data_IF_845982971155
#
_entry.id   IF_845982971155
#
_cell.length_a   1.000
_cell.length_b   1.000
_cell.length_c   1.000
_cell.angle_alpha   90.00
_cell.angle_beta   90.00
_cell.angle_gamma   90.00
#
_symmetry.space_group_name_H-M   'P 1'
#
loop_
_entity.id
_entity.type
_entity.pdbx_description
1 polymer ?
#
# COMPACT_ATOMS: atom_id res chain seq x y z
N UNK A 1 6.02 -12.19 15.45
CA UNK A 1 5.35 -10.88 16.82
C UNK A 1 4.05 -10.41 16.44
N UNK A 2 3.04 -11.00 17.42
CA UNK A 2 2.46 -9.86 17.09
C UNK A 2 1.58 -9.56 18.21
N UNK A 3 0.98 -8.59 18.41
CA UNK A 3 1.22 -7.04 19.36
C UNK A 3 -0.29 -7.06 20.01
N UNK A 4 -1.24 -8.23 20.44
CA UNK A 4 -2.53 -7.83 20.67
C UNK A 4 -3.26 -7.31 21.50
N UNK A 5 -3.72 -6.04 21.33
CA UNK A 5 -3.98 -5.31 22.88
C UNK A 5 -5.72 -5.06 23.08
N UNK A 6 -6.14 -5.47 24.05
CA UNK A 6 -7.47 -5.84 24.20
C UNK A 6 -8.16 -4.61 24.51
N UNK A 7 -9.48 -4.37 23.58
CA UNK A 7 -10.18 -2.91 23.58
C UNK A 7 -11.58 -3.62 24.15
N UNK A 8 -12.32 -2.60 25.21
CA UNK A 8 -13.11 -2.65 25.29
C UNK A 8 -14.28 -2.12 25.02
N UNK A 9 -15.41 -2.55 23.75
CA UNK A 9 -16.67 -1.90 23.54
C UNK A 9 -17.97 -2.25 24.09
N UNK A 10 -18.41 -1.39 24.30
CA UNK A 10 -20.26 -1.92 24.27
C UNK A 10 -20.32 -3.39 25.62
N UNK A 11 -19.21 -3.00 26.04
CA UNK A 11 -19.21 -4.29 27.09
C UNK A 11 -18.64 -5.87 26.62
N UNK A 12 -17.91 -5.65 25.41
CA UNK A 12 -17.14 -6.85 25.22
C UNK A 12 -16.16 -6.30 25.05
N UNK A 13 -14.53 -7.51 24.96
CA UNK A 13 -13.36 -6.77 24.99
C UNK A 13 -12.98 -7.61 23.75
N UNK A 14 -12.56 -7.31 22.72
CA UNK A 14 -12.13 -7.27 21.61
C UNK A 14 -10.26 -7.26 21.68
N UNK A 15 -9.62 -8.39 20.99
CA UNK A 15 -7.86 -8.42 20.92
C UNK A 15 -8.16 -8.36 19.15
N UNK A 16 -7.28 -6.57 19.76
CA UNK A 16 -6.79 -6.43 18.28
C UNK A 16 -5.21 -6.13 18.08
N UNK A 17 -4.69 -6.91 17.09
CA UNK A 17 -3.29 -7.27 16.96
C UNK A 17 -2.87 -5.72 15.79
N UNK A 18 -2.13 -5.60 16.44
CA UNK A 18 -1.28 -4.03 15.73
C UNK A 18 -0.58 -4.26 15.44
N UNK A 19 0.21 -5.90 15.47
CA UNK A 19 1.58 -5.83 14.18
C UNK A 19 1.17 -6.95 12.97
N UNK A 20 0.58 -7.76 12.94
CA UNK A 20 0.60 -8.49 11.86
C UNK A 20 -1.32 -8.91 11.66
N UNK A 21 -1.80 -7.84 10.49
CA UNK A 21 -3.10 -7.76 10.74
C UNK A 21 -3.73 -8.63 9.49
N UNK A 22 -2.96 -8.79 8.27
CA UNK A 22 -3.53 -9.20 7.08
C UNK A 22 -2.54 -10.21 6.35
N UNK A 23 -3.39 -11.24 5.56
CA UNK A 23 -1.92 -12.48 4.65
C UNK A 23 -2.89 -12.37 3.63
N UNK A 24 -2.32 -13.04 2.62
CA UNK A 24 -2.75 -13.05 1.08
C UNK A 24 -2.47 -14.90 1.08
N UNK A 25 -3.40 -15.55 0.09
CA UNK A 25 -2.90 -17.09 -0.25
C UNK A 25 -1.88 -16.85 -0.86
N UNK A 26 -1.44 -15.61 -2.45
CA UNK A 26 -0.01 -15.91 -2.66
C UNK A 26 0.86 -15.56 -1.80
N UNK A 27 1.43 -15.07 -0.95
CA UNK A 27 2.60 -15.26 0.01
C UNK A 27 2.50 -15.65 0.92
N UNK A 28 1.44 -15.96 1.55
CA UNK A 28 1.48 -17.11 2.89
C UNK A 28 0.76 -18.48 2.48
N UNK A 29 1.05 -19.00 1.47
CA UNK A 29 0.39 -20.23 1.35
C UNK A 29 0.48 -21.66 2.72
N UNK A 30 1.98 -21.48 3.50
CA UNK A 30 2.66 -21.80 4.49
C UNK A 30 1.63 -21.42 5.73
N UNK A 31 1.74 -20.55 5.97
CA UNK A 31 0.78 -20.00 7.02
C UNK A 31 -0.54 -20.13 7.04
N UNK A 32 -1.70 -19.89 6.03
CA UNK A 32 -2.48 -20.59 5.82
C UNK A 32 -3.29 -22.37 5.62
N UNK A 33 -2.01 -23.10 5.58
CA UNK A 33 -1.90 -24.64 6.02
C UNK A 33 -2.41 -24.64 7.29
N UNK A 34 -1.33 -24.03 8.23
CA UNK A 34 -0.59 -23.98 9.42
C UNK A 34 -2.32 -23.51 10.03
N UNK A 35 -3.14 -22.45 9.55
CA UNK A 35 -4.43 -21.78 10.00
C UNK A 35 -5.56 -22.95 10.33
N UNK A 36 -5.40 -23.42 9.10
CA UNK A 36 -6.38 -24.66 8.56
C UNK A 36 -6.12 -26.39 9.54
N UNK A 37 -4.85 -26.39 9.51
CA UNK A 37 -4.50 -27.01 10.60
C UNK A 37 -5.02 -27.50 12.21
N UNK A 38 -4.91 -25.94 12.04
CA UNK A 38 -5.06 -25.11 13.76
C UNK A 38 -6.51 -25.09 14.23
N UNK A 39 -7.34 -25.03 12.62
CA UNK A 39 -8.97 -24.76 12.49
C UNK A 39 -9.09 -22.96 13.03
N UNK A 40 -8.38 -22.19 12.98
CA UNK A 40 -8.21 -21.26 13.02
C UNK A 40 -8.96 -20.24 12.32
N UNK A 41 -9.84 -19.57 12.23
CA UNK A 41 -10.91 -19.15 11.25
C UNK A 41 -9.74 -17.69 10.46
N UNK A 42 -10.20 -17.38 9.60
CA UNK A 42 -10.32 -16.20 8.96
C UNK A 42 -11.15 -15.74 8.25
N UNK A 43 -11.14 -13.89 7.79
CA UNK A 43 -12.07 -13.74 7.03
C UNK A 43 -11.48 -12.81 6.20
N UNK A 44 -12.35 -12.42 4.46
CA UNK A 44 -11.99 -12.06 3.60
C UNK A 44 -11.98 -10.32 4.92
N UNK A 45 -11.08 -9.16 3.88
CA UNK A 45 -10.78 -8.03 4.53
C UNK A 45 -10.35 -7.44 3.39
N UNK A 46 -10.98 -6.13 2.97
CA UNK A 46 -10.68 -5.08 1.84
C UNK A 46 -9.31 -4.38 2.08
N UNK A 47 -8.75 -4.52 1.33
CA UNK A 47 -7.15 -4.37 1.30
C UNK A 47 -7.10 -2.76 0.50
N UNK A 48 -7.92 -2.18 0.70
CA UNK A 48 -8.35 -0.79 -0.08
C UNK A 48 -7.20 0.73 0.42
N UNK A 49 -6.44 1.17 -0.20
CA UNK A 49 -5.46 2.07 0.36
C UNK A 49 -5.82 3.57 -0.48
N UNK A 50 -6.08 4.96 0.42
CA UNK A 50 -6.30 5.50 -0.08
C UNK A 50 -5.34 6.86 0.93
N UNK A 51 -5.20 7.79 0.20
CA UNK A 51 -4.24 8.64 0.86
C UNK A 51 -4.95 10.31 1.13
N UNK A 52 -4.86 10.87 2.05
CA UNK A 52 -4.87 12.15 2.24
C UNK A 52 -3.56 12.90 2.63
N UNK A 53 -3.34 14.28 2.17
CA UNK A 53 -1.98 14.99 2.56
C UNK A 53 -2.87 16.32 3.02
N UNK A 54 -2.04 17.13 3.71
CA UNK A 54 -2.23 18.33 4.64
C UNK A 54 -3.65 18.53 4.71
N UNK A 55 -4.16 17.89 5.51
CA UNK A 55 -5.88 17.90 5.69
C UNK A 55 -6.63 18.11 4.76
N UNK A 56 -6.56 17.04 3.61
CA UNK A 56 -7.17 17.23 2.22
C UNK A 56 -6.98 18.33 1.17
N UNK A 57 -5.97 18.75 1.14
CA UNK A 57 -5.55 19.26 0.22
C UNK A 57 -4.77 18.27 -1.16
N UNK A 58 -4.76 17.30 -1.12
CA UNK A 58 -5.05 16.17 -1.93
C UNK A 58 -5.30 14.69 -1.33
N UNK A 59 -6.25 14.07 -1.86
CA UNK A 59 -6.68 12.68 -1.71
C UNK A 59 -7.28 12.37 -2.93
N UNK A 60 -6.54 10.87 -2.30
CA UNK A 60 -6.75 9.58 -3.97
C UNK A 60 -7.10 8.74 -2.95
N UNK A 61 -7.69 7.45 -4.02
CA UNK A 61 -7.88 5.79 -3.18
C UNK A 61 -7.96 5.34 -4.80
N UNK A 62 -6.83 3.98 -5.02
CA UNK A 62 -6.25 3.14 -5.92
C UNK A 62 -7.72 2.22 -6.52
N UNK A 63 -8.64 2.21 -5.35
CA UNK A 63 -10.33 1.16 -5.57
C UNK A 63 -10.62 1.36 -7.15
N UNK A 64 -10.67 2.86 -7.97
CA UNK A 64 -11.74 3.33 -8.73
C UNK A 64 -11.36 4.37 -9.33
N UNK A 65 -11.68 4.64 -10.73
CA UNK A 65 -11.00 6.22 -11.07
C UNK A 65 -11.64 7.02 -10.78
N UNK A 66 -13.28 6.93 -10.16
CA UNK A 66 -13.56 8.25 -9.63
C UNK A 66 -13.22 8.18 -8.04
N UNK A 67 -12.31 7.41 -7.24
CA UNK A 67 -11.72 7.63 -6.42
C UNK A 67 -10.12 8.34 -6.59
N UNK A 68 -9.81 7.39 -7.78
CA UNK A 68 -8.49 8.50 -8.10
C UNK A 68 -8.33 10.07 -8.35
N UNK A 69 -10.17 9.98 -8.73
CA UNK A 69 -10.07 11.80 -9.18
C UNK A 69 -11.36 12.19 -8.13
N UNK A 70 -10.80 11.80 -6.68
CA UNK A 70 -11.88 11.74 -6.13
C UNK A 70 -12.07 13.74 -5.82
N UNK A 71 -10.98 14.69 -6.29
CA UNK A 71 -11.21 15.65 -6.53
C UNK A 71 -11.18 15.99 -8.04
N UNK A 72 -12.07 16.70 -8.50
CA UNK A 72 -12.14 16.88 -9.46
C UNK A 72 -10.91 17.67 -10.37
N UNK A 73 -10.40 18.29 -9.76
CA UNK A 73 -9.41 19.66 -9.98
C UNK A 73 -8.22 18.84 -10.49
N UNK A 74 -7.97 17.81 -9.99
CA UNK A 74 -6.45 16.65 -10.46
C UNK A 74 -6.74 16.01 -11.96
N UNK A 75 -8.00 16.48 -12.40
CA UNK A 75 -7.87 15.72 -14.10
C UNK A 75 -7.00 16.42 -14.72
N UNK A 76 -7.03 18.20 -14.67
CA UNK A 76 -6.34 18.82 -15.22
C UNK A 76 -4.68 18.88 -14.59
N UNK A 77 -4.63 18.63 -13.41
CA UNK A 77 -3.39 18.87 -12.45
C UNK A 77 -2.34 18.08 -13.32
N UNK A 78 -1.53 19.12 -13.68
CA UNK A 78 0.08 18.40 -14.50
C UNK A 78 1.18 17.93 -13.27
N UNK A 79 0.64 18.24 -12.08
CA UNK A 79 1.29 17.15 -10.46
C UNK A 79 0.59 16.16 -10.13
N UNK A 80 -0.38 16.23 -10.41
CA UNK A 80 -1.21 14.69 -9.87
C UNK A 80 -0.99 13.54 -11.14
N UNK A 81 -1.10 14.30 -12.22
CA UNK A 81 -1.30 12.97 -13.71
C UNK A 81 0.37 12.64 -14.15
N UNK A 82 1.42 13.61 -14.04
CA UNK A 82 2.70 13.08 -13.84
C UNK A 82 3.08 12.15 -12.62
N UNK A 83 2.41 11.91 -11.54
CA UNK A 83 2.28 10.96 -10.22
C UNK A 83 1.96 10.16 -10.93
N UNK A 84 0.24 9.66 -10.96
CA UNK A 84 -0.33 8.86 -11.80
C UNK A 84 0.62 8.10 -13.03
N UNK A 85 1.23 8.83 -13.42
CA UNK A 85 1.95 8.23 -14.97
C UNK A 85 3.04 7.63 -14.10
N UNK A 86 3.86 8.00 -13.46
CA UNK A 86 5.41 7.44 -12.40
C UNK A 86 4.61 6.06 -11.79
N UNK A 87 3.50 6.35 -11.23
CA UNK A 87 2.59 4.82 -10.30
C UNK A 87 3.09 4.01 -11.52
N UNK A 88 2.04 3.90 -12.38
CA UNK A 88 2.14 3.03 -13.74
C UNK A 88 3.57 2.53 -14.23
N UNK A 89 4.45 3.80 -14.33
CA UNK A 89 6.08 3.33 -14.76
C UNK A 89 6.80 2.53 -13.72
N UNK A 90 6.68 2.74 -12.53
CA UNK A 90 6.99 2.18 -11.32
C UNK A 90 6.68 0.59 -11.68
N UNK A 91 5.65 0.27 -11.37
CA UNK A 91 4.63 -0.85 -11.49
C UNK A 91 4.84 -1.16 -12.87
N UNK A 92 5.15 -0.95 -13.93
CA UNK A 92 5.72 -1.98 -15.04
C UNK A 92 6.93 -1.90 -15.04
N UNK A 93 7.77 -1.10 -14.32
CA UNK A 93 9.70 -1.51 -14.40
C UNK A 93 9.95 -2.31 -13.25
N UNK A 94 8.75 -3.02 -12.33
CA UNK A 94 8.80 -3.64 -11.23
C UNK A 94 9.87 -4.79 -10.93
N UNK A 95 10.08 -5.47 -12.02
CA UNK A 95 10.65 -6.53 -11.88
C UNK A 95 12.16 -5.68 -12.45
N UNK A 96 12.36 -5.06 -13.01
CA UNK A 96 13.87 -4.79 -13.75
C UNK A 96 14.16 -3.71 -12.69
N UNK A 97 13.56 -3.01 -11.56
CA UNK A 97 14.24 -2.12 -10.57
C UNK A 97 14.48 -3.10 -9.51
N UNK A 98 13.73 -4.31 -9.47
CA UNK A 98 14.06 -5.43 -8.53
C UNK A 98 15.51 -6.14 -8.52
N UNK A 99 15.96 -6.67 -9.98
CA UNK A 99 17.29 -6.85 -10.42
C UNK A 99 18.14 -5.57 -10.05
N UNK A 100 18.02 -4.72 -10.23
CA UNK A 100 18.65 -3.45 -9.88
C UNK A 100 19.36 -3.28 -8.96
N UNK A 101 17.75 -3.49 -8.05
CA UNK A 101 17.78 -3.09 -6.42
C UNK A 101 19.34 -4.09 -5.55
N UNK A 102 18.69 -5.76 -6.47
CA UNK A 102 19.69 -6.53 -5.59
C UNK A 102 21.25 -6.49 -6.20
N UNK A 103 21.31 -6.48 -7.34
CA UNK A 103 22.85 -6.54 -7.93
C UNK A 103 23.56 -5.33 -7.39
N UNK A 104 23.05 -4.13 -7.17
CA UNK A 104 23.60 -2.71 -6.50
C UNK A 104 23.80 -2.54 -5.43
N UNK A 105 22.54 -3.26 -4.55
CA UNK A 105 22.11 -2.69 -3.08
C UNK A 105 21.54 -1.05 -2.88
N UNK A 106 21.11 -0.90 -4.52
CA UNK A 106 20.41 0.51 -4.16
C UNK A 106 19.77 0.60 -3.39
N UNK A 107 19.19 1.79 -2.47
CA UNK A 107 18.37 2.08 -1.52
C UNK A 107 16.83 2.94 -2.65
N UNK A 108 15.73 2.75 -2.37
CA UNK A 108 14.53 3.05 -2.88
C UNK A 108 14.98 4.50 -2.93
N UNK A 109 15.33 5.74 -1.99
CA UNK A 109 15.64 6.67 -2.89
C UNK A 109 16.56 6.91 -4.26
N UNK A 110 17.47 6.23 -4.26
CA UNK A 110 18.91 5.86 -5.16
C UNK A 110 18.04 5.40 -6.18
N UNK A 111 17.35 4.31 -6.59
CA UNK A 111 16.24 3.72 -7.17
C UNK A 111 15.47 4.38 -8.18
N UNK A 112 14.53 5.41 -6.89
CA UNK A 112 13.93 6.50 -8.03
C UNK A 112 14.89 8.17 -8.03
N UNK A 113 15.89 8.65 -7.68
CA UNK A 113 16.76 9.49 -8.48
C UNK A 113 17.17 9.07 -9.78
N UNK A 114 17.93 7.70 -9.99
CA UNK A 114 18.04 6.91 -11.28
C UNK A 114 17.25 6.97 -12.21
N UNK A 115 16.08 6.58 -12.23
CA UNK A 115 14.37 6.27 -12.39
C UNK A 115 14.06 7.44 -13.14
N UNK A 116 14.34 8.60 -12.79
CA UNK A 116 13.90 10.18 -12.76
C UNK A 116 12.28 10.09 -12.19
N UNK A 117 12.03 9.86 -11.04
CA UNK A 117 10.58 10.07 -10.58
C UNK A 117 10.73 11.00 -10.49
N UNK A 118 8.88 11.44 -9.97
CA UNK A 118 9.00 12.95 -9.66
C UNK A 118 8.76 13.12 -8.46
N UNK A 119 8.82 14.53 -7.62
CA UNK A 119 8.61 14.66 -6.55
C UNK A 119 7.39 13.97 -5.89
N UNK A 120 6.12 14.57 -6.81
CA UNK A 120 4.70 13.93 -6.41
C UNK A 120 4.56 12.63 -5.97
N UNK A 121 5.39 11.65 -6.96
CA UNK A 121 5.19 10.24 -6.66
C UNK A 121 6.14 9.84 -5.67
N UNK A 122 7.29 10.58 -4.88
CA UNK A 122 8.16 10.23 -4.06
C UNK A 122 7.65 10.69 -3.17
N UNK A 123 6.59 12.05 -2.69
CA UNK A 123 6.00 12.38 -1.79
C UNK A 123 4.96 11.80 -1.10
N UNK A 124 3.86 11.61 -2.46
CA UNK A 124 2.53 11.38 -2.10
C UNK A 124 2.10 9.88 -2.00
N UNK A 125 3.32 8.79 -2.56
CA UNK A 125 2.47 7.47 -3.29
C UNK A 125 3.75 6.68 -2.51
N UNK A 126 5.35 6.92 -2.40
CA UNK A 126 6.29 6.09 -1.83
C UNK A 126 6.20 6.51 -0.33
#
# INVERSE_FOLDING_TARGET
HTNTVDIEEGGQIFGVDTGFLVFNSRTYPNLIALFDELGVAHCESDMSFSVSVDGGALEWAGTSLSTVFAQPRNLVSARFLSMLRDILRFNRQAHTNLAVARSERHSLGALLAAGRYGEPFCAHYL
#
